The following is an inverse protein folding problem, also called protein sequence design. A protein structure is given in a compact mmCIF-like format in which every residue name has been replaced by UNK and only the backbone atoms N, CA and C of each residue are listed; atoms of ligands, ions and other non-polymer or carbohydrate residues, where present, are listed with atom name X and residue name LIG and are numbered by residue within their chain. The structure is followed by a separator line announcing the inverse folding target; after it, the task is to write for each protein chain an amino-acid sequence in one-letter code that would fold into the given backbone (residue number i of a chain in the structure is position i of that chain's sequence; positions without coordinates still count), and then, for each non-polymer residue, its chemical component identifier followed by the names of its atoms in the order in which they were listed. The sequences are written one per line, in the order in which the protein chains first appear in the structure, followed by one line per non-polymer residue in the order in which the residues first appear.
data_IF_315373702579
#
_entry.id   IF_315373702579
#
_cell.length_a   1.000
_cell.length_b   1.000
_cell.length_c   1.000
_cell.angle_alpha   90.00
_cell.angle_beta   90.00
_cell.angle_gamma   90.00
#
_symmetry.space_group_name_H-M   'P 1'
#
loop_
_entity.id
_entity.type
_entity.pdbx_description
1 polymer ?
#
# COMPACT_ATOMS: atom_id res chain seq x y z
N UNK A 1 -45.47 -26.45 13.81
CA UNK A 1 -45.33 -25.36 13.07
C UNK A 1 -44.24 -25.00 12.63
N UNK A 2 -43.08 -25.02 11.50
CA UNK A 2 -42.06 -24.60 11.07
C UNK A 2 -41.50 -25.94 10.76
N UNK A 3 -41.82 -26.08 8.84
CA UNK A 3 -40.87 -26.24 8.59
C UNK A 3 -40.87 -25.26 7.11
N UNK A 4 -41.82 -24.89 6.80
CA UNK A 4 -41.93 -24.35 5.49
C UNK A 4 -41.03 -22.50 5.16
N UNK A 5 -40.98 -22.03 6.79
CA UNK A 5 -39.57 -21.10 6.61
C UNK A 5 -38.37 -21.02 6.33
N UNK A 6 -37.91 -22.62 6.36
CA UNK A 6 -36.06 -22.42 6.13
C UNK A 6 -36.04 -22.64 4.61
N UNK A 7 -36.85 -22.76 3.97
CA UNK A 7 -36.76 -23.49 2.93
C UNK A 7 -36.69 -21.84 1.49
N UNK A 8 -37.82 -21.23 2.04
CA UNK A 8 -37.55 -20.07 1.71
C UNK A 8 -36.77 -18.87 1.63
N UNK A 9 -35.87 -19.13 2.99
CA UNK A 9 -34.47 -18.15 3.26
C UNK A 9 -33.38 -18.57 2.44
N UNK A 10 -33.49 -19.94 2.27
CA UNK A 10 -32.37 -20.34 1.39
C UNK A 10 -32.68 -20.08 -0.53
N UNK A 11 -33.27 -20.09 -0.87
CA UNK A 11 -33.67 -19.92 -1.75
C UNK A 11 -33.20 -18.28 -2.21
N UNK A 12 -33.94 -17.38 -1.28
CA UNK A 12 -33.85 -16.12 -1.46
C UNK A 12 -32.35 -15.74 -1.28
N UNK A 13 -31.58 -16.33 -0.49
CA UNK A 13 -29.98 -15.97 -0.49
C UNK A 13 -29.32 -16.84 -2.02
N UNK A 14 -29.86 -17.84 -2.45
CA UNK A 14 -29.28 -18.38 -3.69
C UNK A 14 -29.30 -17.59 -5.20
N UNK A 15 -30.73 -16.52 -5.06
CA UNK A 15 -30.79 -15.95 -6.09
C UNK A 15 -30.09 -14.32 -5.78
N UNK A 16 -29.82 -14.21 -4.30
CA UNK A 16 -28.70 -13.02 -4.53
C UNK A 16 -27.19 -13.66 -4.88
N UNK A 17 -26.96 -14.66 -4.73
CA UNK A 17 -25.86 -15.13 -5.30
C UNK A 17 -25.24 -15.55 -6.43
N UNK A 18 -26.03 -15.57 -7.40
CA UNK A 18 -26.37 -15.65 -8.61
C UNK A 18 -26.77 -14.30 -9.19
N UNK A 19 -27.27 -13.79 -8.65
CA UNK A 19 -27.40 -11.92 -9.34
C UNK A 19 -25.72 -11.50 -8.93
N UNK A 20 -25.29 -11.42 -7.96
CA UNK A 20 -24.10 -10.99 -7.48
C UNK A 20 -22.34 -11.56 -8.36
N UNK A 21 -22.96 -13.23 -8.48
CA UNK A 21 -22.06 -13.55 -10.07
C UNK A 21 -22.44 -13.12 -11.56
N UNK A 22 -23.55 -12.92 -11.76
CA UNK A 22 -23.94 -12.56 -12.80
C UNK A 22 -23.75 -10.98 -13.19
N UNK A 23 -23.80 -10.00 -12.12
CA UNK A 23 -23.43 -8.83 -12.42
C UNK A 23 -21.34 -8.61 -12.65
N UNK A 24 -21.18 -9.43 -11.93
CA UNK A 24 -19.54 -9.61 -11.98
C UNK A 24 -19.13 -10.22 -13.64
N UNK A 25 -19.76 -11.07 -13.99
CA UNK A 25 -19.81 -11.61 -15.23
C UNK A 25 -19.75 -10.73 -16.50
N UNK A 26 -20.95 -9.52 -15.79
CA UNK A 26 -21.81 -8.45 -17.13
C UNK A 26 -20.32 -7.66 -17.23
N UNK A 27 -19.83 -7.27 -15.77
CA UNK A 27 -18.74 -6.18 -16.18
C UNK A 27 -17.42 -6.71 -16.28
N UNK A 28 -17.30 -7.80 -16.28
CA UNK A 28 -16.01 -8.26 -16.77
C UNK A 28 -16.15 -8.66 -18.16
N UNK A 29 -16.96 -8.53 -19.03
CA UNK A 29 -17.34 -8.73 -20.64
C UNK A 29 -17.70 -7.26 -21.08
N UNK A 30 -17.85 -6.67 -20.13
CA UNK A 30 -18.06 -4.86 -20.65
C UNK A 30 -17.09 -4.34 -21.26
N UNK A 31 -15.83 -5.20 -21.21
CA UNK A 31 -14.57 -4.77 -22.27
C UNK A 31 -14.50 -4.51 -23.58
N UNK A 32 -15.35 -3.45 -24.74
CA UNK A 32 -15.30 -3.69 -26.01
C UNK A 32 -14.35 -4.73 -26.65
N UNK A 33 -14.27 -5.59 -27.24
CA UNK A 33 -13.64 -6.16 -28.52
C UNK A 33 -12.88 -5.72 -29.03
N UNK A 34 -13.30 -4.88 -29.75
CA UNK A 34 -12.93 -3.63 -30.14
C UNK A 34 -11.64 -2.91 -29.77
N UNK A 35 -11.24 -3.12 -28.81
CA UNK A 35 -9.83 -2.49 -27.85
C UNK A 35 -8.85 -3.50 -28.06
N UNK A 36 -9.08 -4.82 -27.99
CA UNK A 36 -7.95 -5.78 -28.13
C UNK A 36 -7.52 -6.17 -29.13
N UNK A 37 -8.43 -5.89 -30.14
CA UNK A 37 -7.91 -5.68 -31.81
C UNK A 37 -7.17 -4.47 -32.13
N UNK A 38 -7.62 -3.64 -31.44
CA UNK A 38 -6.61 -2.13 -31.75
C UNK A 38 -5.17 -2.08 -31.16
N UNK A 39 -5.25 -3.12 -29.92
CA UNK A 39 -3.94 -3.14 -29.24
C UNK A 39 -2.84 -4.26 -30.09
N UNK A 40 -3.77 -5.06 -30.86
CA UNK A 40 -2.51 -6.45 -31.50
C UNK A 40 -2.69 -5.75 -32.92
N UNK A 41 -2.81 -4.48 -33.40
CA UNK A 41 -2.34 -3.43 -34.34
C UNK A 41 -1.86 -2.46 -34.29
N UNK A 42 -1.26 -2.16 -32.42
CA UNK A 42 -0.04 -1.66 -32.28
C UNK A 42 1.40 -1.77 -33.52
N UNK A 43 2.01 -1.11 -33.69
CA UNK A 43 3.69 -1.64 -34.65
C UNK A 43 4.11 -2.36 -33.52
N UNK A 44 4.13 -3.38 -33.33
CA UNK A 44 5.86 -4.25 -32.39
C UNK A 44 6.67 -3.50 -32.99
N UNK A 45 7.51 -2.75 -31.82
CA UNK A 45 9.07 -2.49 -32.36
C UNK A 45 9.05 -0.66 -33.29
N UNK A 46 8.59 0.36 -33.01
CA UNK A 46 8.84 1.32 -33.41
C UNK A 46 9.97 1.32 -32.83
N UNK A 47 11.53 1.64 -32.82
CA UNK A 47 12.67 2.50 -32.49
C UNK A 47 12.23 3.70 -31.79
N UNK A 48 12.19 3.35 -30.05
CA UNK A 48 11.73 4.63 -29.78
C UNK A 48 12.94 5.46 -29.83
N UNK A 49 12.62 6.90 -29.79
CA UNK A 49 13.86 8.15 -29.72
C UNK A 49 14.31 8.19 -28.41
N UNK A 50 15.49 7.43 -27.83
CA UNK A 50 15.98 7.44 -26.94
C UNK A 50 16.47 8.80 -26.39
N UNK A 51 15.98 9.29 -25.54
CA UNK A 51 16.45 10.85 -24.89
C UNK A 51 18.14 10.71 -24.62
N UNK A 52 18.53 11.82 -24.85
CA UNK A 52 19.72 11.88 -24.19
C UNK A 52 20.04 11.88 -22.96
N UNK A 53 19.24 12.14 -22.17
CA UNK A 53 19.49 11.72 -20.87
C UNK A 53 17.91 10.88 -20.32
N UNK A 54 17.72 10.02 -19.51
CA UNK A 54 16.47 9.38 -18.91
C UNK A 54 16.67 8.17 -19.37
N UNK A 55 15.56 7.55 -19.11
CA UNK A 55 14.83 5.96 -19.61
C UNK A 55 13.54 5.78 -20.01
N UNK A 56 13.24 5.01 -21.03
CA UNK A 56 11.99 4.75 -21.79
C UNK A 56 11.63 3.55 -21.34
N UNK A 57 10.66 3.12 -20.89
CA UNK A 57 9.64 1.97 -20.44
C UNK A 57 8.93 1.46 -21.88
N UNK A 58 9.09 0.76 -22.51
CA UNK A 58 8.30 -0.05 -23.73
C UNK A 58 7.22 -0.60 -23.30
N UNK A 59 7.05 -0.88 -22.17
CA UNK A 59 5.80 -1.84 -21.70
C UNK A 59 5.12 -1.35 -20.29
N UNK A 60 4.29 -1.17 -19.96
CA UNK A 60 3.15 -0.99 -18.71
C UNK A 60 3.61 -1.60 -17.60
N UNK A 61 3.90 -0.99 -17.01
CA UNK A 61 4.17 -1.72 -14.84
C UNK A 61 3.10 -2.55 -14.57
N UNK A 62 2.98 -3.56 -14.17
CA UNK A 62 2.35 -4.27 -13.77
C UNK A 62 2.30 -4.38 -12.02
N UNK A 63 3.55 -4.10 -11.46
CA UNK A 63 3.54 -3.38 -10.06
C UNK A 63 4.63 -2.20 -9.89
N UNK A 64 4.43 -1.52 -8.52
CA UNK A 64 4.49 -0.14 -8.53
C UNK A 64 6.06 0.45 -8.70
N UNK A 65 7.00 -0.56 -8.42
CA UNK A 65 8.27 -0.78 -8.50
C UNK A 65 8.53 -0.49 -10.29
N UNK A 66 7.87 -1.11 -10.59
CA UNK A 66 8.16 -0.76 -12.44
C UNK A 66 7.81 0.64 -12.80
N UNK A 67 6.83 1.47 -11.98
CA UNK A 67 6.04 2.43 -12.49
C UNK A 67 7.58 3.49 -12.68
N UNK A 68 6.64 4.90 -13.65
CA UNK A 68 7.65 5.87 -14.24
C UNK A 68 7.16 6.85 -12.86
N UNK A 69 8.71 7.43 -12.02
CA UNK A 69 8.54 8.22 -10.93
C UNK A 69 8.62 9.44 -11.48
N UNK A 70 8.02 10.42 -11.06
CA UNK A 70 8.18 11.86 -11.36
C UNK A 70 7.93 12.58 -9.77
N UNK A 71 8.68 14.00 -9.71
CA UNK A 71 8.14 14.49 -8.22
C UNK A 71 9.01 16.02 -7.86
N UNK A 72 8.36 16.95 -7.46
CA UNK A 72 8.50 18.04 -7.66
C UNK A 72 9.51 18.41 -6.20
N UNK A 73 9.76 17.34 -4.79
CA UNK A 73 10.19 17.56 -3.72
C UNK A 73 8.78 17.29 -2.64
N UNK A 74 7.74 17.94 -2.97
CA UNK A 74 6.72 18.24 -2.46
C UNK A 74 5.63 17.11 -2.54
N UNK A 75 5.42 16.34 -4.07
CA UNK A 75 4.65 15.69 -4.34
C UNK A 75 5.32 14.96 -5.44
N UNK A 76 5.42 13.83 -4.75
CA UNK A 76 5.78 12.35 -5.81
C UNK A 76 4.83 11.99 -6.47
N UNK A 77 4.34 11.64 -7.68
CA UNK A 77 3.46 10.82 -8.66
C UNK A 77 4.40 9.76 -9.36
N UNK A 78 4.08 8.15 -9.32
CA UNK A 78 4.29 7.09 -10.04
C UNK A 78 3.67 6.53 -11.12
N UNK A 79 3.63 6.41 -12.15
CA UNK A 79 2.54 6.31 -13.41
C UNK A 79 3.08 5.26 -14.06
N UNK A 80 1.85 4.03 -13.94
CA UNK A 80 1.77 2.75 -14.71
C UNK A 80 1.74 2.83 -15.68
N UNK A 81 1.13 3.42 -16.28
CA UNK A 81 1.21 3.71 -18.16
C UNK A 81 0.42 2.29 -18.93
N UNK A 82 -0.51 2.36 -18.19
CA UNK A 82 -1.35 0.93 -18.84
C UNK A 82 -2.64 1.39 -19.40
N UNK A 83 -2.76 1.06 -20.70
CA UNK A 83 -3.36 1.75 -21.79
C UNK A 83 -5.00 2.02 -21.46
N UNK A 84 -5.73 1.11 -20.83
CA UNK A 84 -7.22 1.49 -20.93
C UNK A 84 -7.74 1.71 -19.63
N UNK A 85 -6.53 1.46 -18.17
CA UNK A 85 -6.91 1.47 -16.91
C UNK A 85 -5.57 2.31 -16.28
N UNK A 86 -5.30 3.85 -16.91
CA UNK A 86 -4.01 4.21 -16.25
C UNK A 86 -4.30 4.38 -14.68
N UNK A 87 -3.60 4.00 -13.86
CA UNK A 87 -3.05 4.21 -12.24
C UNK A 87 -1.86 4.98 -12.07
N UNK A 88 -2.31 6.36 -11.28
CA UNK A 88 -1.25 6.93 -10.85
C UNK A 88 -1.30 7.23 -9.76
N UNK A 89 -0.16 6.68 -8.58
CA UNK A 89 -0.14 6.09 -7.15
C UNK A 89 0.72 8.12 -7.04
N UNK A 90 0.13 8.87 -6.01
CA UNK A 90 0.09 9.90 -5.76
C UNK A 90 1.09 9.70 -4.23
N UNK A 91 2.09 10.37 -3.84
CA UNK A 91 2.47 10.49 -2.44
C UNK A 91 2.60 12.02 -2.30
N UNK A 92 3.12 12.13 -0.89
CA UNK A 92 3.38 13.81 -0.71
C UNK A 92 3.91 13.79 0.79
N UNK A 93 4.72 14.70 0.75
CA UNK A 93 6.02 14.58 1.53
C UNK A 93 5.22 14.83 3.10
N UNK A 94 4.09 15.46 3.80
CA UNK A 94 3.77 15.29 4.85
C UNK A 94 2.53 14.70 5.13
N UNK A 95 2.60 13.46 4.39
CA UNK A 95 1.43 12.45 3.91
C UNK A 95 1.52 11.55 5.33
N UNK A 96 1.76 11.67 6.48
CA UNK A 96 2.48 10.77 7.65
C UNK A 96 0.90 10.09 7.92
N UNK A 97 0.61 9.22 9.12
CA UNK A 97 0.02 8.74 9.92
C UNK A 97 -0.02 9.75 10.81
N UNK A 98 -1.15 9.99 11.38
CA UNK A 98 -1.83 11.06 12.26
C UNK A 98 -0.95 10.39 13.88
N UNK A 99 0.68 10.56 14.17
CA UNK A 99 0.63 10.96 15.20
C UNK A 99 0.22 11.62 16.24
N UNK A 100 -0.54 10.67 17.26
CA UNK A 100 -0.50 11.33 18.61
C UNK A 100 0.30 12.65 19.04
N UNK A 101 -0.14 13.57 20.15
CA UNK A 101 1.03 15.26 20.60
C UNK A 101 2.40 13.72 20.94
N UNK A 102 3.51 14.82 19.72
CA UNK A 102 4.67 14.41 19.51
C UNK A 102 4.96 13.56 21.68
N UNK A 103 5.37 12.44 21.66
CA UNK A 103 6.20 11.86 22.62
C UNK A 103 7.33 12.02 22.56
N UNK A 104 7.19 13.59 23.06
CA UNK A 104 8.88 13.64 23.75
C UNK A 104 9.67 12.65 24.69
N UNK A 105 11.02 11.95 24.07
CA UNK A 105 11.44 11.03 24.99
C UNK A 105 11.03 11.54 26.56
N UNK A 106 10.16 10.48 27.34
CA UNK A 106 10.18 10.93 28.12
C UNK A 106 10.64 11.60 29.13
N UNK A 107 10.81 12.96 29.64
CA UNK A 107 11.97 14.10 30.43
C UNK A 107 12.66 13.41 31.19
N UNK A 108 12.58 11.91 32.09
CA UNK A 108 13.31 11.57 32.81
C UNK A 108 14.75 10.27 32.23
N UNK A 109 14.59 10.13 31.14
CA UNK A 109 15.49 9.42 29.87
C UNK A 109 17.01 9.87 30.40
N UNK A 110 17.22 10.85 30.07
CA UNK A 110 18.32 11.47 30.67
C UNK A 110 18.94 11.63 31.91
N UNK A 111 17.99 11.47 32.88
CA UNK A 111 18.39 11.54 33.89
C UNK A 111 19.27 10.20 34.76
N UNK A 112 18.53 9.39 34.00
CA UNK A 112 19.36 8.08 34.45
C UNK A 112 19.96 7.09 33.41
N UNK A 113 20.34 7.84 32.19
CA UNK A 113 21.84 7.45 31.25
C UNK A 113 22.60 7.18 31.82
N UNK A 114 23.25 7.79 33.22
CA UNK A 114 24.65 7.18 33.94
C UNK A 114 24.33 5.65 34.44
N UNK A 115 23.28 5.58 35.00
CA UNK A 115 22.73 4.03 35.47
C UNK A 115 22.82 3.40 34.38
N UNK A 116 22.31 3.34 33.28
CA UNK A 116 22.32 2.56 31.95
C UNK A 116 23.50 2.35 31.45
N UNK A 117 24.74 3.83 31.40
CA UNK A 117 26.04 2.89 31.56
C UNK A 117 26.95 2.29 32.28
N UNK A 118 26.52 2.39 33.74
CA UNK A 118 27.31 1.74 34.62
C UNK A 118 26.70 0.21 34.51
N UNK A 119 25.16 -0.11 34.18
CA UNK A 119 25.07 -1.45 33.98
C UNK A 119 25.64 -2.51 32.95
N UNK A 120 26.06 -1.49 31.35
CA UNK A 120 26.81 -1.89 30.51
C UNK A 120 28.29 -1.67 30.85
N UNK A 121 28.56 -1.05 31.92
CA UNK A 121 29.72 -1.29 32.03
C UNK A 121 30.78 -2.40 32.84
N UNK A 122 29.60 -3.31 33.83
CA UNK A 122 29.48 -4.40 34.48
C UNK A 122 28.72 -5.39 33.54
N UNK A 123 28.48 -5.65 32.62
CA UNK A 123 28.06 -6.78 31.54
C UNK A 123 26.99 -6.74 31.74
N UNK A 124 25.98 -6.36 32.35
CA UNK A 124 24.46 -6.36 32.92
C UNK A 124 23.17 -5.58 31.62
N UNK A 125 23.70 -6.55 30.67
CA UNK A 125 23.14 -5.61 29.24
C UNK A 125 21.51 -5.89 29.05
N UNK A 126 21.48 -6.89 30.01
CA UNK A 126 19.59 -7.41 30.09
C UNK A 126 18.75 -6.53 31.29
N UNK A 127 19.46 -5.75 32.05
CA UNK A 127 18.71 -4.74 33.29
C UNK A 127 19.01 -3.72 32.44
N UNK A 128 20.04 -3.14 32.14
CA UNK A 128 20.09 -2.07 31.29
C UNK A 128 18.80 -1.69 29.84
N UNK A 129 18.86 -2.75 29.34
CA UNK A 129 17.83 -2.91 28.33
C UNK A 129 15.97 -3.09 28.73
N UNK A 130 16.12 -3.68 29.97
CA UNK A 130 14.42 -3.46 30.80
C UNK A 130 14.65 -2.30 31.36
N UNK A 131 15.72 -1.62 31.95
CA UNK A 131 15.52 0.06 32.48
C UNK A 131 15.16 0.62 31.47
N UNK A 132 16.10 0.81 29.85
CA UNK A 132 15.79 1.45 28.87
C UNK A 132 14.38 1.76 28.43
N UNK A 133 13.85 0.59 28.56
CA UNK A 133 12.05 -0.14 28.27
C UNK A 133 11.49 0.70 29.10
N UNK A 134 11.52 0.16 30.21
CA UNK A 134 10.86 0.94 31.72
C UNK A 134 10.49 2.21 31.58
N UNK A 135 11.88 3.45 31.29
CA UNK A 135 11.82 4.48 31.30
C UNK A 135 10.86 4.73 30.12
N UNK A 136 11.20 4.10 28.36
CA UNK A 136 10.13 4.45 27.52
C UNK A 136 9.01 4.77 27.75
N UNK A 137 8.16 4.55 28.57
CA UNK A 137 6.78 4.61 28.69
C UNK A 137 5.69 4.48 27.39
N UNK A 138 6.40 3.20 26.90
CA UNK A 138 5.64 3.12 25.45
C UNK A 138 3.92 2.90 26.00
N UNK A 139 3.37 3.91 26.59
CA UNK A 139 1.76 3.81 26.58
C UNK A 139 0.83 4.58 25.28
N UNK A 140 1.71 4.61 24.39
CA UNK A 140 1.13 5.08 22.65
C UNK A 140 1.89 4.45 22.01
N UNK A 141 2.76 3.56 21.83
CA UNK A 141 3.73 2.95 20.24
C UNK A 141 3.24 1.40 20.06
N UNK A 142 2.21 1.01 20.64
CA UNK A 142 1.80 0.15 20.02
C UNK A 142 0.06 0.35 20.21
#
# INVERSE_FOLDING_TARGET
MKPRYVAVCTFISFLFFIFIIMTRDLMANYVPKTYSDSLSKLPASGKYKVPVRGFISSEPAETWEQGLITGNGTIGANVLSRPLNETIIFTHERLFLPQGPPYMPPPDTGIRLFEIRRLIERGLYRQAQQLAFDLSRQSGFM
#
